data_IF_434047215539
#
_entry.id   IF_434047215539
#
_cell.length_a   1.000
_cell.length_b   1.000
_cell.length_c   1.000
_cell.angle_alpha   90.00
_cell.angle_beta   90.00
_cell.angle_gamma   90.00
#
_symmetry.space_group_name_H-M   'P 1'
#
loop_
_entity.id
_entity.type
_entity.pdbx_description
1 polymer ?
#
# COMPACT_ATOMS: atom_id res chain seq x y z
N UNK A 1 -35.69 -22.24 11.03
CA UNK A 1 -35.22 -21.45 10.80
C UNK A 1 -33.84 -21.29 11.19
N UNK A 2 -32.79 -20.53 9.89
CA UNK A 2 -31.45 -20.85 10.96
C UNK A 2 -31.18 -19.78 11.49
N UNK A 3 -30.84 -19.77 13.16
CA UNK A 3 -30.39 -18.82 13.99
C UNK A 3 -29.88 -17.68 13.49
N UNK A 4 -30.03 -16.13 13.69
CA UNK A 4 -30.28 -14.98 13.40
C UNK A 4 -28.48 -15.03 13.89
N UNK A 5 -27.34 -14.17 13.27
CA UNK A 5 -26.31 -13.95 13.57
C UNK A 5 -26.06 -13.31 14.55
N UNK A 6 -24.96 -14.02 15.40
CA UNK A 6 -24.74 -13.47 16.69
C UNK A 6 -23.49 -12.06 16.09
N UNK A 7 -23.67 -11.26 17.25
CA UNK A 7 -22.29 -10.01 17.05
C UNK A 7 -21.07 -10.72 17.16
N UNK A 8 -20.87 -11.95 18.05
CA UNK A 8 -19.56 -12.73 17.46
C UNK A 8 -19.17 -13.34 16.27
N UNK A 9 -20.46 -14.15 15.61
CA UNK A 9 -20.30 -14.32 13.84
C UNK A 9 -19.52 -13.20 13.15
N UNK A 10 -20.44 -12.15 13.33
CA UNK A 10 -19.73 -10.50 12.85
C UNK A 10 -18.21 -10.69 13.26
N UNK A 11 -17.98 -10.29 14.36
CA UNK A 11 -16.27 -10.51 15.12
C UNK A 11 -15.17 -11.69 13.98
N UNK A 12 -15.89 -12.55 14.33
CA UNK A 12 -14.76 -13.80 13.72
C UNK A 12 -14.99 -13.40 12.14
N UNK A 13 -16.03 -13.26 11.29
CA UNK A 13 -15.88 -12.84 10.30
C UNK A 13 -15.02 -11.17 9.60
N UNK A 14 -15.03 -10.52 10.57
CA UNK A 14 -14.05 -10.00 10.65
C UNK A 14 -12.92 -9.66 10.47
N UNK A 15 -12.31 -10.29 11.75
CA UNK A 15 -11.16 -10.63 11.88
C UNK A 15 -10.15 -11.72 10.92
N UNK A 16 -10.86 -12.64 10.32
CA UNK A 16 -10.56 -13.59 9.06
C UNK A 16 -10.41 -12.90 7.78
N UNK A 17 -11.40 -11.48 7.49
CA UNK A 17 -11.24 -10.62 6.46
C UNK A 17 -10.08 -9.38 6.60
N UNK A 18 -9.75 -9.43 8.01
CA UNK A 18 -8.52 -8.29 8.35
C UNK A 18 -7.27 -8.99 8.45
N UNK A 19 -6.87 -10.58 8.54
CA UNK A 19 -6.29 -11.96 8.54
C UNK A 19 -5.55 -11.17 6.99
N UNK A 20 -6.82 -12.02 6.36
CA UNK A 20 -6.32 -12.06 4.42
C UNK A 20 -6.02 -10.64 4.09
N UNK A 21 -6.65 -9.45 4.15
CA UNK A 21 -5.89 -8.48 3.78
C UNK A 21 -4.91 -7.99 4.41
N UNK A 22 -4.43 -8.73 5.42
CA UNK A 22 -3.12 -8.32 5.87
C UNK A 22 -2.00 -9.39 4.97
N UNK A 23 -2.33 -10.09 5.07
CA UNK A 23 -1.89 -11.30 3.91
C UNK A 23 -1.73 -10.94 3.05
N UNK A 24 -2.07 -10.12 2.29
CA UNK A 24 -2.35 -9.54 0.40
C UNK A 24 -1.41 -8.30 0.71
N UNK A 25 -1.44 -7.40 1.48
CA UNK A 25 -0.80 -6.31 1.86
C UNK A 25 0.56 -6.43 2.36
N UNK A 26 1.07 -7.75 3.10
CA UNK A 26 2.22 -8.09 2.78
C UNK A 26 3.06 -8.26 1.73
N UNK A 27 2.09 -9.30 0.89
CA UNK A 27 2.32 -9.59 -0.35
C UNK A 27 2.87 -8.21 -1.08
N UNK A 28 1.95 -7.37 -1.48
CA UNK A 28 2.15 -6.02 -1.85
C UNK A 28 3.10 -5.55 -2.00
N UNK A 29 3.69 -5.18 -0.05
CA UNK A 29 4.66 -4.14 0.36
C UNK A 29 6.16 -4.58 -0.51
N UNK A 30 6.02 -6.28 0.03
CA UNK A 30 7.36 -6.79 -0.98
C UNK A 30 6.76 -6.67 -2.84
N UNK A 31 5.72 -6.54 -3.57
CA UNK A 31 6.06 -6.59 -4.39
C UNK A 31 5.84 -5.16 -5.01
N UNK A 32 5.82 -4.30 -4.60
CA UNK A 32 5.64 -2.92 -4.82
C UNK A 32 6.90 -2.37 -4.23
N UNK A 33 7.41 -2.52 -3.21
CA UNK A 33 8.04 -1.49 -2.22
C UNK A 33 9.73 -1.85 -2.24
N UNK A 34 9.61 -3.45 -1.36
CA UNK A 34 10.49 -3.78 -0.87
C UNK A 34 11.61 -3.90 -1.98
N UNK A 35 11.23 -4.99 -3.30
CA UNK A 35 11.84 -5.28 -4.27
C UNK A 35 12.44 -4.44 -5.08
N UNK A 36 12.08 -3.19 -5.60
CA UNK A 36 12.30 -2.24 -6.30
C UNK A 36 13.14 -1.43 -5.36
N UNK A 37 12.92 -1.37 -3.85
CA UNK A 37 14.20 -0.64 -2.91
C UNK A 37 15.39 -1.36 -2.94
N UNK A 38 15.09 -2.86 -2.84
CA UNK A 38 16.66 -3.38 -2.86
C UNK A 38 17.43 -3.10 -4.13
N UNK A 39 16.51 -3.20 -5.01
CA UNK A 39 17.24 -3.08 -6.99
C UNK A 39 17.97 -1.50 -6.59
N UNK A 40 17.24 -0.92 -6.19
CA UNK A 40 17.62 0.67 -5.76
C UNK A 40 18.72 0.83 -5.24
N UNK A 41 18.67 0.42 -4.45
CA UNK A 41 19.80 0.36 -3.28
C UNK A 41 21.01 -0.23 -3.48
N UNK A 42 21.28 -1.39 -3.82
CA UNK A 42 21.96 -2.26 -4.52
C UNK A 42 22.57 -1.76 -5.90
N UNK A 43 21.64 -1.25 -6.95
CA UNK A 43 22.52 -0.36 -8.07
C UNK A 43 23.46 1.07 -7.38
N UNK A 44 22.76 1.40 -6.45
CA UNK A 44 23.14 2.64 -5.63
C UNK A 44 25.04 2.48 -5.42
N UNK A 45 24.71 1.52 -4.37
CA UNK A 45 26.63 0.47 -3.57
C UNK A 45 26.74 -0.01 -4.44
N UNK A 46 26.58 -0.58 -5.38
CA UNK A 46 27.38 -1.67 -6.19
C UNK A 46 28.50 -0.98 -6.64
N UNK A 47 29.66 -1.83 -7.00
CA UNK A 47 30.98 -1.16 -7.34
C UNK A 47 30.05 -1.42 -8.89
N UNK A 48 30.97 -0.46 -9.81
CA UNK A 48 31.41 -0.03 -11.27
C UNK A 48 31.50 -1.29 -12.17
N UNK A 49 30.43 -1.77 -12.51
CA UNK A 49 30.35 -3.47 -13.35
C UNK A 49 29.76 -4.04 -13.02
N UNK A 50 29.15 -4.21 -11.50
CA UNK A 50 28.70 -5.36 -11.35
C UNK A 50 27.14 -5.93 -11.93
N UNK A 51 26.75 -4.77 -12.09
CA UNK A 51 25.18 -4.41 -13.34
C UNK A 51 25.17 -3.84 -14.18
N UNK A 52 25.73 -5.20 -15.27
CA UNK A 52 24.90 -4.82 -16.86
C UNK A 52 23.31 -5.22 -16.53
N UNK A 53 23.18 -4.15 -15.98
CA UNK A 53 21.46 -4.52 -15.70
C UNK A 53 20.80 -4.20 -17.01
N UNK A 54 20.37 -5.66 -17.70
CA UNK A 54 19.63 -5.64 -19.31
C UNK A 54 18.35 -4.56 -19.52
N UNK A 55 17.83 -4.72 -20.85
CA UNK A 55 16.52 -4.21 -20.45
C UNK A 55 15.18 -4.78 -20.13
N UNK A 56 15.67 -6.21 -19.42
CA UNK A 56 14.80 -7.01 -19.26
C UNK A 56 14.47 -6.49 -17.87
N UNK A 57 15.36 -5.77 -16.94
CA UNK A 57 14.72 -5.58 -15.60
C UNK A 57 13.56 -4.80 -15.34
N UNK A 58 13.57 -3.63 -16.80
CA UNK A 58 12.75 -2.67 -16.30
C UNK A 58 11.59 -3.46 -16.71
N UNK A 59 11.29 -4.28 -17.64
CA UNK A 59 9.91 -5.12 -17.87
C UNK A 59 10.26 -5.92 -16.52
N UNK A 60 10.66 -6.57 -15.82
CA UNK A 60 10.25 -7.27 -14.24
C UNK A 60 10.30 -6.63 -13.31
N UNK A 61 10.59 -5.17 -13.27
CA UNK A 61 10.04 -3.86 -12.45
C UNK A 61 8.87 -3.83 -12.30
N UNK A 62 7.96 -3.74 -13.70
CA UNK A 62 6.87 -3.19 -14.01
C UNK A 62 5.93 -3.88 -13.95
N UNK A 63 6.16 -5.41 -14.20
CA UNK A 63 5.07 -6.46 -13.66
C UNK A 63 5.20 -6.84 -12.45
N UNK A 64 6.32 -6.66 -11.39
CA UNK A 64 6.20 -6.76 -10.36
C UNK A 64 5.26 -5.75 -9.43
N UNK A 65 5.36 -4.44 -10.09
CA UNK A 65 4.79 -2.58 -9.56
C UNK A 65 3.42 -3.45 -9.68
N UNK A 66 2.93 -3.80 -10.92
CA UNK A 66 1.50 -3.95 -12.06
C UNK A 66 0.92 -5.07 -10.72
N UNK A 67 1.60 -6.67 -10.47
CA UNK A 67 1.33 -7.04 -9.28
C UNK A 67 1.00 -7.07 -7.86
N UNK A 68 2.08 -6.36 -7.65
CA UNK A 68 1.57 -5.52 -6.23
C UNK A 68 0.48 -4.99 -6.32
N UNK A 69 0.34 -3.60 -6.91
CA UNK A 69 -0.58 -2.51 -7.05
C UNK A 69 -1.75 -3.63 -6.93
N UNK A 70 -2.08 -4.50 -7.87
CA UNK A 70 -3.31 -5.44 -7.87
C UNK A 70 -3.45 -6.40 -6.66
N UNK A 71 -2.62 -6.78 -5.93
CA UNK A 71 -2.66 -6.83 -4.76
C UNK A 71 -3.23 -6.21 -3.37
N UNK A 72 -2.13 -4.96 -3.85
CA UNK A 72 -2.85 -3.72 -3.17
C UNK A 72 -4.37 -3.31 -3.08
N UNK A 73 -5.49 -3.38 -3.90
CA UNK A 73 -6.54 -3.45 -4.31
C UNK A 73 -7.33 -4.23 -3.81
N UNK A 74 -6.92 -5.44 -3.76
CA UNK A 74 -7.34 -6.51 -3.00
C UNK A 74 -7.12 -7.00 -1.38
N UNK A 75 -6.00 -5.73 -1.18
CA UNK A 75 -5.69 -5.94 0.58
C UNK A 75 -6.94 -4.58 0.75
N UNK A 76 -6.87 -3.56 0.61
CA UNK A 76 -7.77 -3.11 0.48
C UNK A 76 -9.16 -3.65 0.89
N UNK A 77 -9.75 -3.98 -0.22
CA UNK A 77 -11.10 -5.02 -0.71
C UNK A 77 -11.42 -5.07 0.68
N UNK A 78 -10.58 -5.96 0.90
CA UNK A 78 -10.51 -7.10 2.11
C UNK A 78 -10.69 -6.27 4.01
N UNK A 79 -9.61 -5.39 3.66
CA UNK A 79 -9.82 -4.45 4.55
C UNK A 79 -11.16 -3.80 4.95
N UNK A 80 -11.78 -3.42 3.74
CA UNK A 80 -13.13 -2.69 3.39
C UNK A 80 -14.18 -3.20 3.65
N UNK A 81 -13.86 -4.66 3.47
CA UNK A 81 -14.66 -5.82 4.14
C UNK A 81 -14.93 -6.35 5.41
N UNK A 82 -13.85 -6.19 6.06
CA UNK A 82 -13.61 -6.46 7.44
C UNK A 82 -14.26 -5.34 8.15
N UNK A 83 -13.77 -3.61 7.88
CA UNK A 83 -14.94 -2.79 8.42
C UNK A 83 -16.21 -2.91 7.94
N UNK A 84 -16.67 -3.22 7.30
CA UNK A 84 -18.10 -3.75 6.56
C UNK A 84 -18.56 -4.77 7.54
N UNK A 85 -18.14 -5.86 8.02
CA UNK A 85 -18.60 -6.74 8.81
C UNK A 85 -18.49 -6.16 10.47
N UNK A 86 -17.86 -5.57 10.80
CA UNK A 86 -17.55 -5.13 12.28
C UNK A 86 -18.62 -4.13 12.46
N UNK A 87 -18.52 -3.44 11.75
CA UNK A 87 -19.47 -2.05 11.55
C UNK A 87 -21.07 -2.62 12.31
N UNK A 88 -21.38 -3.36 11.77
CA UNK A 88 -22.73 -4.66 12.02
C UNK A 88 -22.91 -4.56 13.57
N UNK A 89 -21.69 -5.16 14.27
CA UNK A 89 -21.06 -5.19 16.03
C UNK A 89 -21.03 -3.48 16.27
N UNK A 90 -20.13 -3.02 15.82
CA UNK A 90 -19.76 -1.99 16.77
C UNK A 90 -19.65 -0.76 15.32
N UNK A 91 -20.71 1.11 15.80
CA UNK A 91 -20.75 1.57 14.22
C UNK A 91 -19.51 2.47 14.37
N UNK A 92 -18.67 2.38 15.47
CA UNK A 92 -17.40 2.92 15.19
C UNK A 92 -16.54 3.16 13.50
N UNK A 93 -16.84 1.56 13.20
CA UNK A 93 -16.12 0.74 12.71
C UNK A 93 -16.70 1.55 11.11
N UNK A 94 -17.62 2.25 11.27
CA UNK A 94 -17.90 3.41 9.76
C UNK A 94 -16.92 4.07 8.85
N UNK A 95 -16.27 5.17 9.95
CA UNK A 95 -15.21 5.88 9.63
C UNK A 95 -14.14 5.12 8.58
N UNK A 96 -13.72 3.81 9.59
CA UNK A 96 -12.76 3.38 8.69
C UNK A 96 -12.95 2.20 7.28
N UNK A 97 -14.17 2.14 7.37
CA UNK A 97 -15.49 1.63 5.92
C UNK A 97 -15.27 2.64 5.11
N UNK A 98 -15.67 3.68 5.17
CA UNK A 98 -15.52 4.76 4.36
C UNK A 98 -14.42 4.87 3.82
N UNK A 99 -13.41 5.51 4.58
CA UNK A 99 -12.24 5.95 4.05
C UNK A 99 -11.27 4.92 3.17
N UNK A 100 -11.55 3.57 3.53
CA UNK A 100 -11.49 2.54 3.01
C UNK A 100 -11.52 2.59 1.22
N UNK A 101 -12.73 2.68 1.20
CA UNK A 101 -13.13 3.00 0.40
C UNK A 101 -12.69 4.00 -0.74
N UNK A 102 -12.63 4.98 -0.32
CA UNK A 102 -11.63 6.51 -0.54
C UNK A 102 -10.54 5.61 -1.16
N UNK A 103 -9.66 4.85 -0.67
CA UNK A 103 -8.15 4.33 -0.47
C UNK A 103 -8.26 3.54 -1.84
N UNK A 104 -9.35 2.51 -1.72
CA UNK A 104 -9.36 1.19 -3.16
C UNK A 104 -9.70 2.69 -4.70
N UNK A 105 -10.78 3.25 -4.19
CA UNK A 105 -10.32 4.58 -5.64
C UNK A 105 -9.63 4.94 -6.03
N UNK A 106 -8.26 5.80 -4.86
CA UNK A 106 -7.09 6.32 -5.20
C UNK A 106 -6.38 4.89 -6.01
N UNK A 107 -6.23 3.95 -5.30
CA UNK A 107 -5.33 2.51 -5.97
C UNK A 107 -5.51 2.49 -7.24
N UNK A 108 -7.07 2.41 -7.62
CA UNK A 108 -7.63 2.19 -8.91
C UNK A 108 -7.39 3.86 -9.99
N UNK A 109 -7.36 4.38 -9.42
CA UNK A 109 -6.52 5.52 -10.13
C UNK A 109 -5.31 6.18 -10.55
N UNK A 110 -4.43 5.53 -9.12
CA UNK A 110 -3.06 5.17 -9.70
C UNK A 110 -2.70 4.59 -10.63
N UNK A 111 -3.05 3.09 -10.39
CA UNK A 111 -3.25 1.98 -11.63
C UNK A 111 -3.75 2.75 -13.13
N UNK A 112 -4.88 2.73 -13.22
CA UNK A 112 -4.85 3.63 -14.56
C UNK A 112 -4.53 4.69 -15.24
N UNK A 113 -4.06 4.94 -14.17
CA UNK A 113 -2.28 6.25 -14.61
C UNK A 113 -1.50 5.60 -15.31
N UNK A 114 -0.89 4.85 -14.43
CA UNK A 114 0.32 4.21 -14.41
C UNK A 114 -0.03 2.96 -15.99
N UNK A 115 -0.66 3.06 -16.20
CA UNK A 115 -1.07 2.06 -17.22
C UNK A 115 -1.06 2.90 -18.58
N UNK A 116 -1.66 3.96 -18.69
CA UNK A 116 -1.77 5.27 -19.04
C UNK A 116 -0.17 5.39 -19.88
N UNK A 117 0.39 5.91 -18.34
CA UNK A 117 1.68 6.63 -18.82
C UNK A 117 2.65 5.21 -19.14
N UNK A 118 2.81 3.92 -19.31
CA UNK A 118 3.33 3.06 -19.75
C UNK A 118 3.06 2.84 -20.77
N UNK A 119 2.02 2.97 -21.49
CA UNK A 119 1.36 2.53 -22.82
C UNK A 119 1.73 4.04 -23.53
N UNK A 120 2.31 5.43 -23.18
CA UNK A 120 2.69 6.80 -23.81
C UNK A 120 4.07 6.65 -23.76
N UNK A 121 4.66 5.92 -23.13
CA UNK A 121 6.51 6.51 -22.67
C UNK A 121 6.73 5.27 -23.89
N UNK A 122 6.42 4.05 -23.69
CA UNK A 122 6.57 3.55 -25.47
C UNK A 122 6.40 4.27 -26.80
N UNK A 123 5.90 5.20 -26.56
CA UNK A 123 5.32 6.28 -27.97
C UNK A 123 6.37 7.38 -28.24
N UNK A 124 6.64 7.47 -26.55
CA UNK A 124 7.68 9.09 -26.77
C UNK A 124 9.04 8.56 -26.88
N UNK A 125 9.72 7.83 -27.22
CA UNK A 125 11.79 7.54 -27.01
C UNK A 125 12.41 8.89 -26.65
N UNK A 126 11.89 9.92 -26.89
CA UNK A 126 12.55 11.19 -26.68
C UNK A 126 12.59 11.35 -25.14
N UNK A 127 11.54 11.00 -24.39
CA UNK A 127 11.45 11.10 -22.75
C UNK A 127 12.53 10.60 -22.25
N UNK A 128 12.71 9.24 -22.98
CA UNK A 128 13.97 8.36 -22.09
C UNK A 128 15.15 9.27 -21.75
N UNK A 129 15.29 9.54 -20.37
CA UNK A 129 16.86 9.89 -19.86
C UNK A 129 17.94 8.92 -20.16
N UNK A 130 19.08 9.41 -20.68
CA UNK A 130 20.64 8.27 -20.89
C UNK A 130 20.29 7.00 -19.93
N UNK A 131 19.32 7.15 -18.64
CA UNK A 131 19.35 6.00 -18.04
C UNK A 131 18.55 4.70 -18.19
N UNK A 132 17.56 5.62 -19.40
CA UNK A 132 16.34 4.59 -19.77
C UNK A 132 15.38 4.99 -18.57
N UNK A 133 15.06 6.06 -17.95
CA UNK A 133 14.00 6.48 -16.99
C UNK A 133 13.45 7.59 -17.88
N UNK A 134 11.98 7.66 -17.45
CA UNK A 134 11.64 8.67 -17.80
C UNK A 134 11.92 10.15 -17.56
N UNK A 135 12.21 11.19 -18.01
CA UNK A 135 12.36 12.33 -17.37
C UNK A 135 11.09 13.19 -17.07
N UNK A 136 10.94 13.65 -15.62
CA UNK A 136 9.89 13.95 -15.28
C UNK A 136 9.62 15.62 -15.41
N UNK A 137 10.56 16.08 -16.08
CA UNK A 137 10.36 17.50 -16.93
C UNK A 137 9.72 16.80 -17.95
N UNK A 138 10.03 16.05 -18.88
CA UNK A 138 9.38 15.75 -20.10
C UNK A 138 7.81 14.87 -19.90
N UNK A 139 7.43 14.52 -19.13
CA UNK A 139 6.20 13.65 -18.56
C UNK A 139 5.35 14.79 -18.30
N UNK A 140 6.08 15.67 -17.43
CA UNK A 140 5.44 17.21 -17.22
C UNK A 140 5.01 17.94 -18.68
N UNK A 141 6.09 18.20 -19.33
CA UNK A 141 5.37 19.39 -20.98
C UNK A 141 4.70 18.05 -21.47
N UNK A 142 5.13 16.91 -21.38
CA UNK A 142 3.91 16.11 -22.97
C UNK A 142 2.56 15.36 -22.08
N UNK A 143 2.47 15.06 -20.66
CA UNK A 143 1.44 14.30 -20.37
C UNK A 143 0.65 15.04 -18.73
N UNK A 144 0.74 16.43 -18.75
CA UNK A 144 0.45 17.16 -17.11
C UNK A 144 -0.79 16.68 -16.23
N UNK A 145 -1.19 15.99 -17.46
CA UNK A 145 -2.71 15.37 -16.45
C UNK A 145 -2.30 14.21 -15.75
N UNK A 146 -1.53 13.17 -16.35
CA UNK A 146 -0.57 12.27 -15.79
C UNK A 146 -0.46 12.39 -14.08
N UNK A 147 0.60 13.60 -14.40
CA UNK A 147 0.97 13.74 -12.84
C UNK A 147 0.00 14.40 -11.82
N UNK A 148 -1.02 15.04 -12.29
CA UNK A 148 -2.22 15.34 -11.52
C UNK A 148 -3.09 14.51 -11.29
N UNK A 149 -3.65 13.71 -12.13
CA UNK A 149 -3.97 12.47 -11.75
C UNK A 149 -3.41 11.65 -10.71
N UNK A 150 -2.16 11.16 -10.78
CA UNK A 150 -1.28 10.52 -10.23
C UNK A 150 -1.07 10.78 -8.57
N UNK A 151 -0.98 12.25 -8.52
CA UNK A 151 -0.88 13.03 -7.17
C UNK A 151 -2.66 12.81 -6.36
N UNK A 152 -3.29 12.89 -7.62
CA UNK A 152 -4.66 12.90 -6.46
C UNK A 152 -5.03 11.11 -6.44
N UNK A 153 -4.64 10.18 -7.23
CA UNK A 153 -4.90 8.81 -6.96
C UNK A 153 -3.75 8.88 -5.37
N UNK A 154 -2.93 8.84 -4.85
CA UNK A 154 -1.77 8.86 -3.81
C UNK A 154 -2.43 9.91 -3.00
N UNK A 155 -3.27 10.59 -2.77
CA UNK A 155 -4.19 11.71 -1.20
C UNK A 155 -5.03 10.85 -1.40
N UNK A 156 -5.95 10.65 -2.22
CA UNK A 156 -6.78 8.91 -2.06
C UNK A 156 -6.41 8.20 -1.40
N UNK A 157 -5.34 7.66 -1.78
CA UNK A 157 -4.76 6.12 -1.37
C UNK A 157 -4.82 6.41 0.33
N UNK A 158 -3.51 7.70 0.39
CA UNK A 158 -2.95 7.92 1.64
C UNK A 158 -4.29 8.45 3.06
N UNK A 159 -5.28 9.19 2.22
CA UNK A 159 -6.35 8.89 3.28
C UNK A 159 -7.12 7.58 3.47
N UNK A 160 -6.97 6.69 2.40
CA UNK A 160 -7.61 4.73 2.64
C UNK A 160 -6.41 4.63 3.72
N UNK A 161 -5.38 4.80 3.56
CA UNK A 161 -4.34 4.58 4.99
C UNK A 161 -4.80 5.02 6.29
N UNK A 162 -4.94 6.19 6.26
CA UNK A 162 -5.23 6.61 7.54
C UNK A 162 -6.58 5.71 8.07
N UNK A 163 -7.56 5.11 7.43
CA UNK A 163 -8.51 4.59 7.37
C UNK A 163 -8.59 3.42 8.06
N UNK A 164 -7.25 2.32 7.26
CA UNK A 164 -6.93 1.36 7.82
C UNK A 164 -5.81 1.29 9.14
N UNK A 165 -4.99 2.15 9.40
CA UNK A 165 -4.52 2.55 10.93
C UNK A 165 -5.74 2.88 11.81
N UNK A 166 -6.72 4.46 12.00
CA UNK A 166 -7.88 4.40 12.54
C UNK A 166 -8.50 2.85 13.03
N UNK A 167 -9.17 2.09 11.79
CA UNK A 167 -9.96 0.48 12.07
C UNK A 167 -8.68 -0.13 12.60
N UNK A 168 -7.34 -0.30 12.55
CA UNK A 168 -6.75 -1.17 13.47
C UNK A 168 -6.36 -1.06 14.86
N UNK A 169 -6.53 0.31 15.19
CA UNK A 169 -6.45 0.56 16.37
C UNK A 169 -7.51 0.48 17.36
N UNK A 170 -8.67 0.12 16.40
CA UNK A 170 -10.22 0.51 17.50
C UNK A 170 -10.89 -1.18 17.53
N UNK A 171 -9.98 -1.84 15.93
CA UNK A 171 -9.87 -3.77 16.17
C UNK A 171 -8.88 -3.83 17.50
N UNK A 172 -7.52 -3.41 17.74
CA UNK A 172 -6.76 -3.56 18.87
C UNK A 172 -7.86 -3.52 20.25
N UNK A 173 -8.28 -1.99 20.24
CA UNK A 173 -8.75 -1.86 21.77
C UNK A 173 -10.32 -2.85 21.43
N UNK A 174 -11.01 -3.32 20.34
CA UNK A 174 -11.92 -4.06 20.29
C UNK A 174 -11.89 -5.88 20.93
N UNK A 175 -10.61 -6.11 20.31
CA UNK A 175 -10.18 -7.30 20.52
C UNK A 175 -8.83 -7.52 21.98
N UNK A 176 -8.98 -6.95 22.01
CA UNK A 176 -8.05 -6.62 23.32
C UNK A 176 -6.44 -6.83 23.07
N UNK A 177 -5.93 -6.83 21.44
CA UNK A 177 -4.67 -7.40 21.37
C UNK A 177 -3.84 -6.31 20.91
N UNK A 178 -2.99 -5.92 21.89
CA UNK A 178 -1.98 -4.95 21.37
C UNK A 178 -1.39 -4.77 19.97
N UNK A 179 -1.24 -5.92 19.39
CA UNK A 179 -0.93 -6.19 17.77
C UNK A 179 -1.17 -5.95 16.56
N UNK A 180 -2.66 -5.78 16.79
CA UNK A 180 -3.23 -4.66 16.22
C UNK A 180 -3.24 -3.30 16.44
N UNK A 181 -3.21 -2.65 17.74
CA UNK A 181 -2.48 -1.19 17.58
C UNK A 181 -0.79 -1.30 17.44
N UNK A 182 -0.77 -1.71 17.38
CA UNK A 182 1.27 -1.96 16.61
C UNK A 182 0.95 -2.27 15.09
N UNK A 183 0.04 -2.75 14.53
CA UNK A 183 0.08 -2.87 12.97
C UNK A 183 -0.13 -1.68 12.83
N UNK A 184 -0.82 -0.75 13.66
CA UNK A 184 -2.19 0.21 13.35
C UNK A 184 -0.77 1.71 13.52
N UNK A 185 -0.24 1.53 14.11
CA UNK A 185 1.15 2.27 14.63
C UNK A 185 2.09 2.57 13.39
N UNK A 186 2.60 1.17 13.42
CA UNK A 186 3.66 0.77 11.59
C UNK A 186 2.84 1.18 10.62
N UNK A 187 1.40 1.46 10.39
CA UNK A 187 0.86 1.50 9.20
C UNK A 187 1.10 3.11 9.08
N UNK A 188 1.10 4.16 10.39
CA UNK A 188 0.97 5.32 10.44
C UNK A 188 2.14 5.62 10.16
N UNK A 189 3.09 5.06 11.07
CA UNK A 189 5.25 5.47 10.11
C UNK A 189 4.99 5.18 9.15
N UNK A 190 4.71 4.61 8.45
CA UNK A 190 4.64 4.14 7.01
C UNK A 190 4.07 4.97 6.26
N UNK A 191 2.81 5.64 6.08
CA UNK A 191 2.28 6.50 5.98
C UNK A 191 3.09 8.27 5.83
N UNK A 192 3.44 8.55 7.10
CA UNK A 192 4.57 9.34 7.23
C UNK A 192 5.96 9.93 6.64
N UNK A 193 6.27 7.72 6.06
CA UNK A 193 7.46 8.07 5.43
C UNK A 193 7.25 7.80 3.97
N UNK A 194 5.77 7.57 3.45
CA UNK A 194 5.51 8.04 2.23
C UNK A 194 5.66 9.39 1.57
N UNK A 195 5.68 10.14 2.49
CA UNK A 195 5.20 11.73 2.36
C UNK A 195 6.88 12.05 2.19
N UNK A 196 7.93 11.21 2.53
CA UNK A 196 9.18 12.15 2.08
C UNK A 196 9.65 11.42 0.71
N UNK A 197 9.18 10.45 0.31
CA UNK A 197 9.75 10.27 -1.45
C UNK A 197 8.87 11.44 -1.86
N UNK A 198 7.38 11.73 -1.70
CA UNK A 198 6.97 12.79 -2.58
C UNK A 198 7.55 14.05 -2.24
N UNK A 199 8.21 14.59 -1.22
CA UNK A 199 8.64 15.83 -0.70
C UNK A 199 10.27 15.60 -1.68
N UNK A 200 10.93 14.29 -1.83
CA UNK A 200 11.97 14.37 -2.51
C UNK A 200 11.74 14.77 -3.69
N UNK A 201 10.35 14.80 -4.50
CA UNK A 201 10.32 14.72 -5.82
C UNK A 201 10.00 16.69 -6.09
N UNK A 202 10.21 16.97 -5.30
CA UNK A 202 10.43 18.77 -5.01
C UNK A 202 11.60 19.18 -4.46
N UNK A 203 12.06 17.98 -3.93
CA UNK A 203 13.58 18.37 -3.39
C UNK A 203 14.22 17.42 -3.80
N UNK A 204 15.74 16.91 -4.14
CA UNK A 204 16.78 16.12 -3.95
C UNK A 204 17.64 16.15 -2.87
N UNK A 205 17.14 14.60 -2.46
CA UNK A 205 17.86 14.31 -0.92
C UNK A 205 18.75 13.27 -1.07
N UNK A 206 20.06 13.37 -0.76
CA UNK A 206 21.27 12.87 -1.10
C UNK A 206 20.92 11.17 -0.52
N UNK A 207 19.93 10.76 0.46
CA UNK A 207 19.71 10.14 1.16
C UNK A 207 18.45 8.94 1.06
N UNK A 208 18.17 9.57 -0.52
CA UNK A 208 16.73 8.63 -0.31
C UNK A 208 16.49 7.33 -0.76
N UNK A 209 17.49 6.72 -1.20
CA UNK A 209 17.20 5.23 -1.05
C UNK A 209 18.05 4.27 0.39
N UNK A 210 18.10 4.92 0.98
CA UNK A 210 17.98 4.47 2.08
C UNK A 210 16.75 4.59 2.97
N UNK A 211 15.99 6.11 3.28
CA UNK A 211 14.55 6.46 3.58
C UNK A 211 13.44 5.55 2.41
N UNK A 212 13.64 5.38 1.30
CA UNK A 212 13.09 4.13 0.63
C UNK A 212 12.94 2.51 1.21
N UNK A 213 14.07 2.57 1.18
CA UNK A 213 14.51 0.57 1.77
C UNK A 213 13.95 0.86 3.20
N UNK A 214 14.12 1.93 4.38
CA UNK A 214 13.20 1.89 5.38
C UNK A 214 11.99 2.03 5.12
N UNK A 215 11.18 2.80 4.72
CA UNK A 215 9.62 2.63 4.68
C UNK A 215 9.51 1.05 3.81
N UNK A 216 10.20 0.61 3.21
CA UNK A 216 9.39 -0.80 2.46
C UNK A 216 9.37 -1.71 3.60
N UNK A 217 10.71 -1.73 3.84
CA UNK A 217 10.42 -2.33 5.57
C UNK A 217 8.95 -2.40 6.51
N UNK A 218 8.63 -1.49 6.70
CA UNK A 218 7.51 -1.05 7.00
C UNK A 218 6.22 -1.58 6.10
N UNK A 219 6.28 -1.90 5.50
CA UNK A 219 5.28 -1.86 4.53
C UNK A 219 4.80 -3.40 4.11
N UNK A 220 5.89 -4.27 4.16
CA UNK A 220 5.76 -5.63 5.17
C UNK A 220 5.49 -5.96 6.41
N UNK A 221 6.13 -4.89 6.91
CA UNK A 221 6.19 -5.82 8.88
C UNK A 221 4.48 -5.05 9.83
N UNK A 222 4.12 -3.79 8.88
CA UNK A 222 2.87 -3.43 9.25
C UNK A 222 1.59 -4.49 8.77
N UNK A 223 1.55 -4.96 7.57
CA UNK A 223 0.63 -6.22 7.85
C UNK A 223 0.83 -7.34 7.95
N UNK A 224 2.04 -7.78 8.21
CA UNK A 224 2.39 -9.00 8.82
C UNK A 224 1.95 -8.94 10.64
N UNK A 225 2.11 -7.98 11.16
CA UNK A 225 1.74 -7.78 12.33
C UNK A 225 0.09 -7.77 12.54
N UNK A 226 -0.52 -7.70 11.75
CA UNK A 226 -2.04 -7.74 11.45
C UNK A 226 -2.49 -9.18 11.38
N UNK A 227 -1.57 -9.72 10.34
CA UNK A 227 -1.75 -11.60 10.05
C UNK A 227 -1.61 -12.31 11.16
N UNK A 228 -0.76 -11.75 12.16
CA UNK A 228 -0.24 -12.12 13.75
C UNK A 228 -1.22 -12.10 14.48
N UNK A 229 -1.87 -10.74 14.53
CA UNK A 229 -3.06 -10.20 15.66
C UNK A 229 -4.48 -10.93 15.46
N UNK A 230 -4.45 -11.17 14.19
CA UNK A 230 -5.62 -11.92 13.47
C UNK A 230 -5.55 -13.81 14.02
N UNK A 231 -4.13 -14.00 14.43
CA UNK A 231 -4.34 -15.37 14.23
C UNK A 231 -4.31 -15.85 15.96
N UNK A 232 -4.47 -14.33 16.73
CA UNK A 232 -4.12 -14.10 18.46
C UNK A 232 -5.60 -13.62 18.79
N UNK A 233 -6.46 -13.14 17.94
CA UNK A 233 -7.76 -12.79 18.49
C UNK A 233 -8.59 -13.65 18.69
N UNK A 234 -9.33 -13.40 20.10
CA UNK A 234 -10.27 -14.02 20.54
C UNK A 234 -11.79 -13.54 20.49
N UNK A 235 -12.57 -14.39 19.87
CA UNK A 235 -13.81 -13.47 19.90
C UNK A 235 -14.05 -12.70 21.10
N UNK A 236 -14.65 -11.35 21.44
CA UNK A 236 -15.19 -10.85 22.72
C UNK A 236 -16.21 -12.18 22.98
N UNK A 237 -16.46 -12.48 24.13
CA UNK A 237 -17.46 -13.50 25.03
C UNK A 237 -18.53 -12.63 25.29
N UNK A 238 -19.84 -12.27 24.58
CA UNK A 238 -20.75 -12.01 24.68
C UNK A 238 -21.34 -11.55 26.13
N UNK A 239 -20.69 -10.53 26.90
CA UNK A 239 -21.03 -9.90 28.12
C UNK A 239 -22.10 -9.20 27.99
#
# INVERSE_FOLDING_TARGET
MPDAPTPADFDRRGVRWLSLGGGLGCASGIAILLLPSVFLWVATYAPAGVLTVGPHLVTIDSVLVLAGALLLVLSLFLYRRAYATLRKSDPRFRVPWALSLVGTLGVLFVLATSVIVLTYSNSIPTCLGSNGVPSFSCLEAHAPWAITSGLIGFWLTWLGGVGIVVGLVLAGRRFRTGLFSAGGALYALLLIGLLGPLLAVLRPFPDSADLLLGVSFLAVIAPALVLAAAGRAKPSAAT
#
